data_IF_245743995390
#
_entry.id   IF_245743995390
#
_cell.length_a   1.000
_cell.length_b   1.000
_cell.length_c   1.000
_cell.angle_alpha   90.00
_cell.angle_beta   90.00
_cell.angle_gamma   90.00
#
_symmetry.space_group_name_H-M   'P 1'
#
loop_
_entity.id
_entity.type
_entity.pdbx_description
1 polymer ?
#
# COMPACT_ATOMS: atom_id res chain seq x y z
N UNK A 1 13.03 46.21 -5.86
CA UNK A 1 13.92 45.49 -5.43
C UNK A 1 13.05 44.15 -6.21
N UNK A 2 12.89 43.69 -7.50
CA UNK A 2 11.88 43.05 -8.16
C UNK A 2 11.83 41.85 -7.69
N UNK A 3 10.43 41.03 -7.11
CA UNK A 3 10.63 39.87 -6.11
C UNK A 3 10.48 38.76 -7.83
N UNK A 4 11.88 38.59 -7.82
CA UNK A 4 11.91 36.79 -8.95
C UNK A 4 11.39 35.52 -8.27
N UNK A 5 10.62 35.45 -7.38
CA UNK A 5 9.58 34.59 -7.30
C UNK A 5 9.05 33.85 -8.46
N UNK A 6 9.29 33.21 -9.46
CA UNK A 6 8.85 32.33 -10.09
C UNK A 6 6.82 32.55 -10.28
N UNK A 7 6.05 32.86 -11.34
CA UNK A 7 4.91 32.62 -11.22
C UNK A 7 4.89 31.60 -11.62
N UNK A 8 4.90 30.68 -10.85
CA UNK A 8 4.45 28.86 -10.55
C UNK A 8 2.93 28.38 -10.78
N UNK A 9 2.43 29.56 -11.19
CA UNK A 9 0.57 29.57 -11.27
C UNK A 9 -0.16 28.95 -10.58
N UNK A 10 0.23 29.45 -9.50
CA UNK A 10 0.11 28.90 -7.91
C UNK A 10 -1.65 29.69 -7.44
N UNK A 11 -2.44 28.43 -7.30
CA UNK A 11 -3.92 29.07 -6.47
C UNK A 11 -3.57 30.08 -5.34
N UNK A 12 -4.52 31.41 -5.23
CA UNK A 12 -4.36 32.56 -4.14
C UNK A 12 -3.99 31.21 -3.00
N UNK A 13 -3.45 31.69 -1.66
CA UNK A 13 -3.67 31.48 -1.00
C UNK A 13 -2.98 30.56 -0.28
N UNK A 14 -2.16 29.08 -1.57
CA UNK A 14 -1.50 28.13 -1.99
C UNK A 14 -0.33 28.34 -0.63
N UNK A 15 0.61 28.84 -0.58
CA UNK A 15 1.95 29.47 -0.61
C UNK A 15 1.96 29.22 0.96
N UNK A 16 0.78 29.79 1.63
CA UNK A 16 1.03 29.65 3.16
C UNK A 16 0.41 28.22 3.51
N UNK A 17 -0.06 27.48 3.16
CA UNK A 17 -0.67 26.40 3.41
C UNK A 17 0.57 25.29 3.22
N UNK A 18 1.17 25.32 2.14
CA UNK A 18 1.81 24.09 1.62
C UNK A 18 3.11 24.14 2.18
N UNK A 19 3.50 25.77 3.00
CA UNK A 19 4.43 25.63 3.68
C UNK A 19 3.94 25.11 5.38
N UNK A 20 3.06 25.12 5.45
CA UNK A 20 2.37 24.72 7.07
C UNK A 20 2.45 23.17 6.40
N UNK A 21 1.75 22.62 5.43
CA UNK A 21 2.29 21.34 5.65
C UNK A 21 3.35 20.75 5.03
N UNK A 22 4.47 21.17 4.78
CA UNK A 22 5.54 20.65 4.33
C UNK A 22 6.31 20.65 5.82
N UNK A 23 5.47 21.27 7.05
CA UNK A 23 6.72 21.53 7.79
C UNK A 23 5.95 20.46 9.07
N UNK A 24 4.70 19.55 8.57
CA UNK A 24 3.87 19.35 10.03
C UNK A 24 4.70 17.35 9.62
N UNK A 25 4.90 17.62 11.04
CA UNK A 25 6.07 16.19 11.58
C UNK A 25 4.64 15.38 11.87
N UNK A 26 3.43 15.08 12.20
CA UNK A 26 2.42 14.66 12.60
C UNK A 26 3.00 13.52 12.03
N UNK A 27 2.02 12.01 13.23
CA UNK A 27 2.33 10.91 12.69
C UNK A 27 1.06 10.27 11.56
N UNK A 28 1.14 10.05 10.77
CA UNK A 28 0.38 9.67 9.67
C UNK A 28 -0.63 8.50 10.25
N UNK A 29 -1.99 9.60 10.14
CA UNK A 29 -3.14 8.95 10.36
C UNK A 29 -4.39 8.60 9.45
N UNK A 30 -5.11 7.69 9.28
CA UNK A 30 -6.35 8.12 8.15
C UNK A 30 -6.55 7.32 6.92
N UNK A 31 -7.32 6.75 6.27
CA UNK A 31 -7.39 5.77 4.96
C UNK A 31 -6.06 4.37 4.95
N UNK A 32 -5.88 3.60 4.14
CA UNK A 32 -5.30 2.81 3.81
C UNK A 32 -3.83 2.71 4.08
N UNK A 33 -3.19 4.04 4.96
CA UNK A 33 -2.07 4.62 5.03
C UNK A 33 -1.63 3.55 5.84
N UNK A 34 -2.06 2.99 7.10
CA UNK A 34 -1.11 2.04 7.63
C UNK A 34 -1.03 0.51 7.45
N UNK A 35 -1.31 0.31 5.80
CA UNK A 35 -1.16 -1.04 6.09
C UNK A 35 0.36 -1.26 5.64
N UNK A 36 0.99 -0.85 5.65
CA UNK A 36 2.74 -1.08 5.70
C UNK A 36 3.44 0.37 5.98
N UNK A 37 4.56 0.00 6.40
CA UNK A 37 5.41 1.31 6.88
C UNK A 37 6.68 1.34 6.09
N UNK A 38 6.56 2.00 4.52
CA UNK A 38 7.72 2.22 4.25
C UNK A 38 8.61 3.19 4.36
N UNK A 39 9.70 3.33 4.66
CA UNK A 39 10.75 4.16 5.50
C UNK A 39 10.59 5.55 4.45
N UNK A 40 10.63 6.98 4.80
CA UNK A 40 10.91 8.30 4.17
C UNK A 40 9.28 8.29 3.32
N UNK A 41 8.69 8.12 3.79
CA UNK A 41 7.00 8.77 3.45
C UNK A 41 7.00 10.33 3.62
N UNK A 42 6.46 11.19 2.61
CA UNK A 42 5.57 12.30 2.49
C UNK A 42 4.58 11.85 3.36
N UNK A 43 4.06 13.16 4.35
CA UNK A 43 2.78 13.12 5.37
C UNK A 43 2.02 13.39 4.22
N UNK A 44 0.68 12.29 3.94
CA UNK A 44 -0.51 12.36 3.27
C UNK A 44 -0.74 13.55 3.27
N UNK A 45 -1.00 14.40 4.54
CA UNK A 45 -1.26 15.83 4.33
C UNK A 45 -0.53 17.02 3.51
N UNK A 46 0.83 16.60 3.26
CA UNK A 46 1.57 16.98 2.49
C UNK A 46 1.46 16.91 0.96
N UNK A 47 1.38 15.59 0.59
CA UNK A 47 1.12 15.17 -0.84
C UNK A 47 -0.35 15.46 -1.09
N UNK A 48 -1.41 15.68 -0.50
CA UNK A 48 -2.66 16.18 -0.73
C UNK A 48 -2.72 18.21 -1.00
N UNK A 49 -1.95 18.47 -0.62
CA UNK A 49 -1.79 20.41 -0.37
C UNK A 49 -1.06 20.00 -1.66
N UNK A 50 0.16 19.34 -1.87
CA UNK A 50 0.32 19.29 -3.96
C UNK A 50 -0.42 19.34 -4.58
N UNK A 51 -1.30 18.04 -4.57
CA UNK A 51 -2.16 17.42 -5.93
C UNK A 51 -2.94 18.65 -6.09
N UNK A 52 -3.79 19.57 -4.89
CA UNK A 52 -4.59 20.24 -5.12
C UNK A 52 -4.44 21.51 -5.20
N UNK A 53 -2.70 21.87 -5.18
CA UNK A 53 -2.25 23.02 -5.91
C UNK A 53 -1.92 22.92 -7.65
N UNK A 54 -1.69 22.00 -8.00
CA UNK A 54 -0.82 21.81 -9.19
C UNK A 54 -1.26 20.87 -10.03
N UNK A 55 -2.71 20.77 -10.00
CA UNK A 55 -3.65 19.30 -10.62
C UNK A 55 -5.30 20.12 -10.09
N UNK A 56 -5.99 19.50 -11.30
CA UNK A 56 -7.22 20.12 -10.99
C UNK A 56 -8.25 18.68 -11.37
N UNK A 57 -9.51 18.30 -10.67
CA UNK A 57 -9.33 16.90 -10.93
C UNK A 57 -10.34 16.38 -12.45
N UNK A 58 -9.82 14.64 -12.40
CA UNK A 58 -9.68 14.39 -14.28
C UNK A 58 -8.05 14.58 -14.26
N UNK A 59 -6.95 15.34 -14.14
CA UNK A 59 -5.83 15.43 -14.11
C UNK A 59 -5.04 14.52 -13.97
N UNK A 60 -3.87 13.71 -14.62
CA UNK A 60 -2.80 12.99 -14.35
C UNK A 60 -1.97 13.46 -13.30
N UNK A 61 -1.71 12.47 -12.43
CA UNK A 61 -0.73 12.60 -10.92
C UNK A 61 0.05 11.42 -11.48
N UNK A 62 1.23 12.07 -11.83
CA UNK A 62 2.95 10.63 -12.04
C UNK A 62 3.35 10.79 -11.19
N UNK A 63 4.00 9.36 -10.24
CA UNK A 63 5.15 9.22 -9.16
C UNK A 63 5.52 8.10 -9.52
N UNK A 64 6.73 8.36 -10.15
CA UNK A 64 8.22 7.93 -10.38
C UNK A 64 8.58 7.01 -9.44
N UNK A 65 8.77 7.52 -8.34
CA UNK A 65 8.58 6.82 -6.85
C UNK A 65 8.19 6.43 -6.09
N UNK A 66 7.23 5.52 -6.26
CA UNK A 66 5.77 5.32 -5.72
C UNK A 66 5.77 4.93 -4.53
N UNK A 67 6.78 3.74 -3.82
CA UNK A 67 7.04 3.09 -2.60
C UNK A 67 5.71 3.07 -1.72
N UNK A 68 5.70 3.75 -1.16
CA UNK A 68 4.03 2.98 -0.04
C UNK A 68 2.93 3.44 -0.97
N UNK A 69 3.03 4.42 -2.25
CA UNK A 69 1.73 4.53 -2.62
C UNK A 69 0.35 5.33 -2.51
N UNK A 70 1.48 6.36 -1.11
CA UNK A 70 0.80 7.47 -0.64
C UNK A 70 0.01 8.17 -1.64
N UNK A 71 1.08 9.25 -2.69
CA UNK A 71 0.47 9.97 -3.56
C UNK A 71 -0.71 9.03 -4.49
N UNK A 72 -0.14 8.06 -4.92
CA UNK A 72 -1.53 7.34 -5.65
C UNK A 72 -2.93 7.63 -4.75
N UNK A 73 -2.63 6.94 -3.89
CA UNK A 73 -4.25 7.17 -2.95
C UNK A 73 -4.63 8.37 -2.82
N UNK A 74 -3.98 9.34 -2.06
CA UNK A 74 -4.01 10.93 -2.23
C UNK A 74 -4.73 11.50 -3.51
N UNK A 75 -4.05 11.02 -4.90
CA UNK A 75 -4.80 11.39 -6.03
C UNK A 75 -6.16 11.02 -6.37
N UNK A 76 -5.93 9.48 -6.41
CA UNK A 76 -7.28 9.21 -6.15
C UNK A 76 -8.59 9.54 -5.50
N UNK A 77 -8.13 9.54 -4.43
CA UNK A 77 -9.54 9.96 -3.08
C UNK A 77 -9.60 11.87 -4.07
N UNK A 78 -8.77 12.35 -4.00
CA UNK A 78 -8.95 13.85 -4.96
C UNK A 78 -9.65 14.10 -6.50
N UNK A 79 -9.90 12.61 -6.67
CA UNK A 79 -10.54 12.47 -7.86
C UNK A 79 -9.51 12.71 -9.56
N UNK A 80 -8.47 12.48 -8.97
CA UNK A 80 -6.90 12.45 -10.21
C UNK A 80 -7.07 11.38 -10.50
N UNK A 81 -6.66 10.63 -11.79
CA UNK A 81 -5.95 10.10 -12.57
C UNK A 81 -4.79 9.63 -11.79
N UNK A 82 -3.86 8.62 -11.59
CA UNK A 82 -2.64 7.99 -10.58
C UNK A 82 -1.75 6.76 -11.45
N UNK A 83 -0.86 7.51 -11.41
CA UNK A 83 0.13 6.53 -12.44
C UNK A 83 1.52 6.70 -11.03
N UNK A 84 1.81 5.11 -10.65
CA UNK A 84 2.87 4.96 -10.15
C UNK A 84 3.92 3.81 -10.55
N UNK A 85 5.36 4.46 -10.59
CA UNK A 85 6.28 3.26 -11.13
C UNK A 85 6.96 3.37 -9.48
N UNK A 86 7.65 1.95 -9.50
CA UNK A 86 8.97 1.63 -8.49
C UNK A 86 9.30 0.44 -8.60
N UNK A 87 10.93 0.46 -8.83
CA UNK A 87 11.60 -0.56 -9.32
C UNK A 87 11.75 -1.61 -8.03
N UNK A 88 11.20 -1.46 -7.00
CA UNK A 88 10.71 -2.52 -5.87
C UNK A 88 9.39 -3.23 -6.40
N UNK A 89 9.37 -4.33 -6.44
CA UNK A 89 8.59 -5.40 -6.86
C UNK A 89 7.38 -5.10 -5.44
N UNK A 90 7.62 -5.18 -4.38
CA UNK A 90 7.05 -4.64 -2.90
C UNK A 90 6.33 -3.94 -3.26
N UNK A 91 7.12 -2.44 -3.51
CA UNK A 91 6.27 -1.10 -3.39
C UNK A 91 5.18 -1.50 -4.68
N UNK A 92 5.29 -1.67 -5.95
CA UNK A 92 4.17 -2.02 -6.72
C UNK A 92 3.38 -2.53 -6.09
N UNK A 93 3.25 -3.82 -5.38
CA UNK A 93 2.27 -4.50 -5.04
C UNK A 93 1.28 -4.10 -3.86
N UNK A 94 2.38 -3.06 -2.95
CA UNK A 94 1.37 -2.51 -1.84
C UNK A 94 0.60 -1.50 -3.05
N UNK A 95 1.30 -0.50 -3.58
CA UNK A 95 0.52 0.12 -4.26
C UNK A 95 -0.95 -0.29 -4.60
N UNK A 96 -0.58 -1.27 -5.71
CA UNK A 96 -1.67 -2.14 -5.91
C UNK A 96 -3.00 -2.46 -5.50
N UNK A 97 -2.32 -3.15 -4.20
CA UNK A 97 -2.96 -3.05 -3.35
C UNK A 97 -4.40 -2.39 -2.47
N UNK A 98 -3.14 -0.71 -2.66
CA UNK A 98 -3.71 0.43 -1.61
C UNK A 98 -4.67 0.97 -2.63
N UNK A 99 -4.68 1.03 -4.13
CA UNK A 99 -5.43 1.78 -4.94
C UNK A 99 -6.68 1.12 -5.44
N UNK A 100 -6.85 -0.19 -5.03
CA UNK A 100 -7.59 -0.73 -5.51
C UNK A 100 -9.03 -0.26 -4.91
N UNK A 101 -10.12 -0.41 -5.73
CA UNK A 101 -11.77 0.10 -5.91
C UNK A 101 -12.32 -1.24 -5.84
N UNK A 102 -12.68 -1.90 -4.30
CA UNK A 102 -13.38 -3.22 -4.20
C UNK A 102 -14.96 -3.00 -4.16
N UNK A 103 -15.52 -3.69 -4.41
CA UNK A 103 -17.17 -3.72 -4.70
C UNK A 103 -17.67 -4.67 -3.27
N UNK A 104 -18.74 -4.65 -2.82
CA UNK A 104 -19.33 -5.02 -1.87
C UNK A 104 -19.38 -6.70 -2.10
N UNK A 105 -18.92 -7.42 -3.14
CA UNK A 105 -18.72 -9.21 -3.23
C UNK A 105 -17.31 -9.31 -2.86
N UNK A 106 -16.35 -8.23 -3.57
CA UNK A 106 -15.04 -8.61 -3.30
C UNK A 106 -14.79 -8.43 -1.83
N UNK A 107 -15.11 -7.30 -1.01
CA UNK A 107 -15.53 -6.85 0.66
C UNK A 107 -15.92 -8.46 1.17
N UNK A 108 -17.05 -9.07 0.35
CA UNK A 108 -18.10 -10.17 1.18
C UNK A 108 -16.87 -11.32 0.74
N UNK A 109 -16.00 -10.91 -0.30
CA UNK A 109 -15.41 -12.92 -0.21
C UNK A 109 -14.00 -12.39 0.32
N UNK A 110 -13.56 -11.53 0.89
CA UNK A 110 -12.82 -10.86 1.84
C UNK A 110 -12.49 -11.05 3.03
N UNK A 111 -13.69 -10.94 3.73
CA UNK A 111 -14.56 -11.38 5.07
C UNK A 111 -14.38 -12.92 5.40
N UNK A 112 -14.87 -13.51 4.58
CA UNK A 112 -15.62 -15.09 4.60
C UNK A 112 -14.15 -16.13 4.56
N UNK A 113 -13.74 -15.41 3.94
CA UNK A 113 -11.99 -16.04 3.80
C UNK A 113 -11.40 -15.36 5.13
N UNK A 114 -11.58 -14.38 5.63
CA UNK A 114 -10.89 -14.27 7.05
C UNK A 114 -11.42 -15.26 7.86
N UNK A 115 -12.87 -15.63 7.94
CA UNK A 115 -13.49 -16.74 8.83
C UNK A 115 -12.67 -17.58 8.91
N UNK A 116 -12.64 -18.31 7.62
CA UNK A 116 -11.39 -19.40 7.26
C UNK A 116 -10.48 -19.69 7.52
N UNK A 117 -9.74 -18.71 7.97
CA UNK A 117 -8.30 -18.53 7.69
C UNK A 117 -7.65 -19.74 9.17
N UNK A 118 -8.38 -19.19 10.48
CA UNK A 118 -7.70 -19.83 11.50
C UNK A 118 -8.03 -21.25 11.54
N UNK A 119 -9.10 -21.98 10.73
CA UNK A 119 -9.58 -23.38 10.56
C UNK A 119 -8.37 -24.19 9.33
N UNK A 120 -7.84 -23.20 8.74
CA UNK A 120 -6.87 -23.25 7.64
C UNK A 120 -5.40 -23.32 7.59
N UNK A 121 -4.39 -23.18 8.88
CA UNK A 121 -3.58 -22.73 9.46
C UNK A 121 -3.53 -24.20 10.50
N UNK A 122 -2.88 -25.76 9.69
CA UNK A 122 -3.24 -26.43 10.69
C UNK A 122 -1.41 -27.28 10.53
N UNK A 123 -0.38 -27.25 11.42
CA UNK A 123 0.90 -27.82 11.69
C UNK A 123 0.71 -29.21 11.36
N UNK A 124 -0.28 -30.05 11.39
CA UNK A 124 -0.04 -31.40 11.07
C UNK A 124 -0.40 -31.53 9.54
N UNK A 125 -1.07 -30.52 9.12
CA UNK A 125 -1.22 -30.78 7.09
C UNK A 125 -0.36 -30.37 6.38
N UNK A 126 -0.36 -30.63 5.44
CA UNK A 126 1.19 -30.23 4.48
C UNK A 126 0.91 -28.70 3.75
N UNK A 127 2.17 -28.46 3.64
CA UNK A 127 2.59 -26.80 3.30
C UNK A 127 2.45 -26.57 1.34
N UNK A 128 2.44 -26.24 0.53
CA UNK A 128 3.37 -26.21 -0.63
C UNK A 128 3.88 -24.66 -0.93
N UNK A 129 5.24 -24.65 -0.83
CA UNK A 129 6.07 -23.89 -0.98
C UNK A 129 5.81 -22.94 -2.39
N UNK A 130 5.49 -21.88 -2.40
CA UNK A 130 4.85 -20.69 -3.53
C UNK A 130 6.38 -20.17 -3.84
N UNK A 131 7.16 -20.59 -4.82
CA UNK A 131 8.34 -20.33 -5.66
C UNK A 131 8.32 -18.89 -6.30
N UNK A 132 7.55 -18.09 -6.31
CA UNK A 132 7.59 -16.81 -6.94
C UNK A 132 7.65 -15.88 -5.94
N UNK A 133 7.30 -16.47 -4.64
CA UNK A 133 7.40 -15.52 -3.34
C UNK A 133 8.79 -15.84 -2.61
N UNK A 134 9.21 -17.10 -3.21
CA UNK A 134 11.00 -16.94 -2.68
C UNK A 134 11.66 -16.46 -3.63
N UNK A 135 11.58 -16.40 -5.01
CA UNK A 135 12.33 -15.80 -6.17
C UNK A 135 12.04 -13.48 -5.60
N UNK A 136 11.04 -13.33 -5.28
CA UNK A 136 10.71 -11.83 -4.70
C UNK A 136 11.26 -11.94 -3.79
N UNK A 137 11.83 -12.40 -2.22
CA UNK A 137 12.84 -12.55 -1.61
C UNK A 137 11.64 -12.21 -0.07
N UNK A 138 10.29 -12.71 -0.54
CA UNK A 138 9.52 -13.06 1.23
C UNK A 138 9.94 -13.89 2.40
N UNK A 139 10.89 -15.16 1.37
CA UNK A 139 11.11 -16.03 2.60
C UNK A 139 12.66 -15.69 3.09
N UNK A 140 13.38 -14.79 2.77
CA UNK A 140 14.53 -14.40 3.17
C UNK A 140 15.25 -14.17 4.43
N UNK A 141 14.36 -13.76 5.47
CA UNK A 141 14.48 -14.37 6.79
C UNK A 141 13.22 -15.11 7.43
N UNK A 142 13.44 -16.22 6.99
CA UNK A 142 12.47 -17.46 7.40
C UNK A 142 13.48 -18.78 7.34
N UNK A 143 14.56 -18.78 6.67
CA UNK A 143 15.27 -19.94 6.45
C UNK A 143 15.69 -20.85 7.44
N UNK A 144 15.76 -20.37 8.27
CA UNK A 144 16.16 -21.14 9.72
C UNK A 144 15.39 -22.00 10.18
N UNK A 145 16.14 -22.96 10.60
CA UNK A 145 14.98 -24.56 10.95
C UNK A 145 13.81 -24.30 12.04
N UNK A 146 14.09 -23.25 12.68
CA UNK A 146 13.24 -22.16 13.68
C UNK A 146 12.19 -21.90 13.33
N UNK A 147 12.16 -21.60 12.44
CA UNK A 147 11.01 -20.97 11.60
C UNK A 147 10.03 -21.33 11.01
N UNK A 148 10.36 -23.12 11.20
CA UNK A 148 9.97 -24.16 10.42
C UNK A 148 8.28 -23.77 10.63
N UNK A 149 7.55 -23.40 11.53
CA UNK A 149 5.66 -23.36 11.69
C UNK A 149 5.57 -21.66 11.39
N UNK A 150 5.86 -21.11 11.45
CA UNK A 150 6.07 -19.87 10.36
C UNK A 150 6.08 -19.65 9.38
N UNK A 151 6.84 -21.07 8.73
CA UNK A 151 6.95 -20.68 7.25
C UNK A 151 6.03 -21.13 6.72
N UNK A 152 5.70 -22.70 7.53
CA UNK A 152 4.54 -23.34 7.02
C UNK A 152 3.09 -22.68 7.26
N UNK A 153 3.02 -21.62 8.61
CA UNK A 153 1.61 -21.61 8.38
C UNK A 153 1.09 -20.35 7.47
N UNK A 154 2.19 -19.47 6.80
CA UNK A 154 2.17 -18.64 6.13
C UNK A 154 2.14 -19.40 4.71
N UNK A 155 2.83 -20.20 4.27
CA UNK A 155 2.42 -21.30 2.94
C UNK A 155 1.20 -22.00 2.74
N UNK A 156 0.82 -22.50 4.05
CA UNK A 156 -0.71 -22.47 4.12
C UNK A 156 -2.07 -21.61 4.12
N UNK A 157 -1.52 -20.51 4.43
CA UNK A 157 -2.32 -18.59 4.57
C UNK A 157 -2.40 -18.46 2.99
N UNK A 158 -0.90 -18.76 2.52
CA UNK A 158 -0.89 -17.84 1.11
C UNK A 158 -2.17 -19.33 -0.33
N UNK A 159 -1.46 -20.15 -0.02
CA UNK A 159 -2.41 -20.98 -0.41
C UNK A 159 -3.88 -21.37 -0.54
N UNK A 160 -4.18 -20.87 0.96
CA UNK A 160 -5.72 -20.51 0.96
C UNK A 160 -6.40 -19.29 0.33
N UNK A 161 -5.38 -18.43 -0.09
CA UNK A 161 -5.52 -16.73 -0.33
C UNK A 161 -5.92 -17.40 -2.18
N UNK A 162 -5.11 -18.13 -2.68
CA UNK A 162 -5.29 -19.06 -4.19
C UNK A 162 -6.84 -19.29 -4.25
N UNK A 163 -8.02 -19.89 -3.42
CA UNK A 163 -9.04 -20.36 -3.50
C UNK A 163 -9.87 -19.35 -3.66
N UNK A 164 -9.51 -17.51 -3.02
CA UNK A 164 -10.44 -16.21 -3.62
C UNK A 164 -10.22 -16.45 -5.37
N UNK A 165 -11.53 -16.53 -5.86
CA UNK A 165 -12.03 -16.32 -7.19
C UNK A 165 -11.99 -15.08 -7.81
N UNK A 166 -11.96 -14.21 -6.32
CA UNK A 166 -11.83 -12.52 -6.97
C UNK A 166 -10.70 -12.06 -6.63
N UNK A 167 -10.00 -11.51 -7.76
CA UNK A 167 -9.04 -10.70 -7.72
C UNK A 167 -8.30 -10.09 -6.84
N UNK A 168 -9.57 -8.89 -6.90
CA UNK A 168 -9.17 -8.21 -5.82
C UNK A 168 -9.09 -8.31 -4.52
N UNK A 169 -10.16 -9.41 -3.71
CA UNK A 169 -10.23 -9.66 -2.69
C UNK A 169 -8.71 -10.26 -2.92
N UNK A 170 -8.11 -11.56 -3.59
CA UNK A 170 -6.77 -11.80 -3.39
C UNK A 170 -5.47 -11.18 -3.19
N UNK A 171 -5.70 -10.04 -3.97
CA UNK A 171 -4.74 -8.98 -3.43
C UNK A 171 -4.50 -8.34 -1.79
N UNK A 172 -5.78 -8.14 -1.54
CA UNK A 172 -6.22 -7.30 -0.38
C UNK A 172 -5.52 -8.95 0.88
N UNK A 173 -6.23 -9.73 0.74
CA UNK A 173 -5.72 -10.98 0.94
C UNK A 173 -4.30 -11.47 1.62
N UNK A 174 -3.27 -11.27 0.44
CA UNK A 174 -2.14 -11.04 0.51
C UNK A 174 -1.43 -10.15 0.98
N UNK A 175 -1.90 -8.97 0.70
CA UNK A 175 -0.87 -7.68 1.41
C UNK A 175 -1.15 -7.96 3.20
N UNK A 176 -2.70 -8.40 3.53
CA UNK A 176 -2.52 -8.65 4.90
C UNK A 176 -1.38 -9.64 6.02
N UNK A 177 -1.09 -10.95 4.87
CA UNK A 177 0.00 -10.84 5.17
C UNK A 177 1.27 -10.62 5.72
N UNK A 178 1.46 -9.32 4.62
CA UNK A 178 3.09 -8.73 4.41
C UNK A 178 2.44 -7.05 5.24
N UNK A 179 1.27 -6.75 5.94
CA UNK A 179 1.02 -5.78 6.26
C UNK A 179 1.26 -5.59 7.74
N UNK A 180 2.48 -5.97 8.32
CA UNK A 180 3.18 -5.95 9.73
C UNK A 180 4.70 -6.26 9.64
N UNK A 181 5.50 -5.52 9.43
CA UNK A 181 6.33 -4.93 10.66
C UNK A 181 6.34 -4.13 11.42
N UNK A 182 5.93 -4.25 12.76
CA UNK A 182 6.66 -3.47 13.55
C UNK A 182 5.61 -3.97 15.48
N UNK A 183 6.10 -4.73 16.25
CA UNK A 183 6.55 -4.27 17.24
C UNK A 183 7.59 -3.49 17.73
N UNK A 184 7.14 -2.21 18.41
CA UNK A 184 7.22 -1.95 19.73
C UNK A 184 6.11 -0.85 19.94
#
# INVERSE_FOLDING_TARGET
MNDLSPDLGLKSGFSKRFIEAARDQARVKGLTHEFYRYPARFSPSFVRGAIEAFSNPGDWVVDPFAGGGTTLVEAMAMGRNALGIDISSLSSFLCEAKTQIMDDQDISAYRRWMECIETTINMHSPSERHDGYADAGYYRNLDGPEFWRLRKAIEQALSSVERLRRKRSGILARASFFGRPNGH
#
